data_IF_656241728577
#
_entry.id   IF_656241728577
#
_cell.length_a   1.000
_cell.length_b   1.000
_cell.length_c   1.000
_cell.angle_alpha   90.00
_cell.angle_beta   90.00
_cell.angle_gamma   90.00
#
_symmetry.space_group_name_H-M   'P 1'
#
loop_
_entity.id
_entity.type
_entity.pdbx_description
1 polymer ?
#
# COMPACT_ATOMS: atom_id res chain seq x y z
N UNK A 1 -7.75 9.52 2.54
CA UNK A 1 -7.58 8.06 2.07
C UNK A 1 -8.16 7.13 2.53
N UNK A 2 -8.13 6.97 4.19
CA UNK A 2 -9.02 5.72 4.66
C UNK A 2 -10.19 5.82 4.81
N UNK A 3 -10.74 6.80 4.64
CA UNK A 3 -12.42 7.54 4.65
C UNK A 3 -12.72 7.00 2.94
N UNK A 4 -12.11 7.36 2.03
CA UNK A 4 -12.50 6.36 0.76
C UNK A 4 -12.33 4.79 0.85
N UNK A 5 -11.59 4.34 1.52
CA UNK A 5 -11.31 2.97 1.29
C UNK A 5 -12.96 2.45 2.28
N UNK A 6 -13.15 3.04 3.58
CA UNK A 6 -14.28 2.69 4.51
C UNK A 6 -15.23 2.99 3.68
N UNK A 7 -15.56 4.00 2.79
CA UNK A 7 -16.94 4.08 2.12
C UNK A 7 -17.22 3.05 0.91
N UNK A 8 -16.12 3.06 0.50
CA UNK A 8 -16.44 2.06 -0.90
C UNK A 8 -16.96 0.56 -0.17
N UNK A 9 -16.21 0.20 0.80
CA UNK A 9 -16.39 -0.94 1.55
C UNK A 9 -17.87 -0.98 2.10
N UNK A 10 -18.49 -0.14 3.39
CA UNK A 10 -19.54 -0.02 3.71
C UNK A 10 -20.56 0.18 2.82
N UNK A 11 -20.37 0.49 1.61
CA UNK A 11 -21.74 0.56 0.68
C UNK A 11 -21.97 -1.20 0.06
N UNK A 12 -20.74 -1.80 0.49
CA UNK A 12 -20.82 -3.45 0.36
C UNK A 12 -21.12 -3.95 1.47
N UNK A 13 -22.45 -4.91 1.84
CA UNK A 13 -22.80 -5.32 2.45
C UNK A 13 -22.24 -6.65 2.99
N UNK A 14 -20.90 -6.50 3.85
CA UNK A 14 -20.13 -7.97 4.01
C UNK A 14 -21.05 -9.31 4.89
N UNK A 15 -22.01 -9.21 5.15
CA UNK A 15 -22.99 -9.89 5.93
C UNK A 15 -23.44 -11.10 4.91
N UNK A 16 -23.42 -10.27 3.25
CA UNK A 16 -24.40 -10.96 2.43
C UNK A 16 -23.39 -11.46 1.25
N UNK A 17 -21.94 -11.86 1.67
CA UNK A 17 -20.90 -11.91 0.74
C UNK A 17 -20.02 -13.07 1.65
N UNK A 18 -20.05 -14.11 1.01
CA UNK A 18 -19.16 -15.57 1.23
C UNK A 18 -17.86 -14.85 1.77
N UNK A 19 -16.82 -15.79 2.58
CA UNK A 19 -15.35 -15.12 2.46
C UNK A 19 -14.61 -15.14 1.66
N UNK A 20 -15.10 -16.09 0.15
CA UNK A 20 -14.83 -15.85 -1.23
C UNK A 20 -15.07 -14.14 -1.36
N UNK A 21 -16.00 -14.26 -1.37
CA UNK A 21 -16.26 -12.61 -2.30
C UNK A 21 -16.20 -11.63 -1.39
N UNK A 22 -15.33 -11.98 -0.19
CA UNK A 22 -14.98 -10.36 0.54
C UNK A 22 -13.46 -10.31 0.23
N UNK A 23 -12.98 -11.63 0.57
CA UNK A 23 -11.61 -12.02 -0.30
C UNK A 23 -11.05 -10.52 -1.42
N UNK A 24 -12.29 -11.36 -2.29
CA UNK A 24 -11.78 -11.10 -3.54
C UNK A 24 -12.03 -9.02 -3.55
N UNK A 25 -13.02 -8.38 -3.19
CA UNK A 25 -13.41 -6.81 -2.72
C UNK A 25 -12.05 -6.15 -2.11
N UNK A 26 -12.23 -6.90 -1.28
CA UNK A 26 -10.20 -6.80 -0.52
C UNK A 26 -9.60 -6.73 -1.64
N UNK A 27 -9.16 -7.88 -2.02
CA UNK A 27 -8.22 -7.90 -3.46
C UNK A 27 -8.37 -6.62 -4.12
N UNK A 28 -9.66 -6.39 -4.85
CA UNK A 28 -9.56 -6.15 -5.89
C UNK A 28 -10.20 -4.34 -5.99
N UNK A 29 -10.97 -4.39 -4.61
CA UNK A 29 -11.33 -3.11 -4.53
C UNK A 29 -10.59 -2.01 -3.52
N UNK A 30 -10.56 -2.58 -2.08
CA UNK A 30 -9.33 -2.15 -1.24
C UNK A 30 -8.14 -2.15 -1.53
N UNK A 31 -7.26 -2.68 -2.45
CA UNK A 31 -6.38 -2.70 -2.25
C UNK A 31 -6.14 -1.88 -3.50
N UNK A 32 -6.63 -1.43 -4.41
CA UNK A 32 -6.55 -0.40 -5.45
C UNK A 32 -6.38 1.04 -5.25
N UNK A 33 -7.52 0.90 -3.93
CA UNK A 33 -7.93 2.78 -4.03
C UNK A 33 -6.42 3.39 -3.49
N UNK A 34 -5.72 2.96 -2.45
CA UNK A 34 -4.61 3.56 -2.49
C UNK A 34 -3.22 3.14 -2.90
N UNK A 35 -3.28 2.20 -4.25
CA UNK A 35 -1.99 2.28 -5.03
C UNK A 35 -2.04 3.75 -5.64
N UNK A 36 -2.60 4.76 -5.81
CA UNK A 36 -2.50 5.91 -7.11
C UNK A 36 -1.33 6.70 -5.86
N UNK A 37 -1.45 6.44 -4.17
CA UNK A 37 -0.74 7.98 -3.66
C UNK A 37 0.56 6.99 -3.29
N UNK A 38 0.28 5.40 -2.89
CA UNK A 38 1.40 4.45 -3.13
C UNK A 38 2.87 4.62 -3.48
N UNK A 39 2.44 5.08 -5.14
CA UNK A 39 3.13 4.92 -6.16
C UNK A 39 3.69 5.81 -6.44
N UNK A 40 4.08 7.39 -5.44
CA UNK A 40 4.70 8.19 -5.61
C UNK A 40 5.23 8.49 -4.18
N UNK A 41 4.53 8.38 -2.75
CA UNK A 41 4.74 8.54 -1.26
C UNK A 41 4.92 7.20 -0.84
N UNK A 42 6.26 7.38 0.33
CA UNK A 42 6.12 6.14 1.34
C UNK A 42 5.08 6.71 2.61
N UNK A 43 4.44 6.09 2.91
CA UNK A 43 3.30 6.72 3.44
C UNK A 43 3.74 6.20 5.56
N UNK A 44 3.28 6.55 6.38
CA UNK A 44 3.41 6.10 7.76
C UNK A 44 3.00 4.79 8.40
N UNK A 45 3.60 4.47 9.36
CA UNK A 45 3.08 3.07 9.49
C UNK A 45 1.77 3.32 9.89
N UNK A 46 0.90 4.27 10.93
CA UNK A 46 -0.42 4.64 11.04
C UNK A 46 -1.08 4.63 9.98
N UNK A 47 -0.86 4.87 8.49
CA UNK A 47 -1.57 4.63 7.49
C UNK A 47 -1.89 3.20 7.13
N UNK A 48 -0.67 2.42 6.86
CA UNK A 48 -0.61 0.56 6.90
C UNK A 48 -1.45 0.11 7.57
N UNK A 49 -1.40 0.46 9.21
CA UNK A 49 -2.41 -0.13 9.76
C UNK A 49 -3.52 -0.33 9.53
N UNK A 50 -3.79 1.49 9.74
CA UNK A 50 -5.05 1.63 9.12
C UNK A 50 -5.81 0.45 8.27
N UNK A 51 -5.06 0.93 6.85
CA UNK A 51 -5.85 -0.17 5.54
C UNK A 51 -6.19 -1.65 6.29
N UNK A 52 -4.96 -1.95 6.60
CA UNK A 52 -4.89 -3.40 7.05
C UNK A 52 -5.53 -3.79 8.15
N UNK A 53 -6.14 -3.15 8.95
CA UNK A 53 -7.31 -2.79 10.09
C UNK A 53 -8.55 -3.15 9.53
N UNK A 54 -9.13 -1.75 8.40
CA UNK A 54 -10.12 -2.16 7.78
C UNK A 54 -10.32 -2.98 6.94
N UNK A 55 -9.43 -3.67 5.81
CA UNK A 55 -9.46 -4.94 5.26
C UNK A 55 -10.09 -5.72 6.03
N UNK A 56 -9.33 -6.07 7.60
CA UNK A 56 -9.57 -6.98 8.25
C UNK A 56 -11.17 -7.13 8.63
N UNK A 57 -11.19 -5.84 9.19
CA UNK A 57 -12.26 -5.63 9.77
C UNK A 57 -13.70 -6.20 8.62
N UNK A 58 -13.32 -5.47 7.44
CA UNK A 58 -14.20 -6.56 6.41
C UNK A 58 -14.19 -7.55 5.86
N UNK A 59 -13.13 -8.43 6.06
CA UNK A 59 -12.64 -9.49 5.50
C UNK A 59 -13.53 -10.58 7.01
N UNK A 60 -13.57 -10.45 8.00
CA UNK A 60 -14.53 -10.77 9.01
C UNK A 60 -15.72 -10.38 9.36
N UNK A 61 -16.34 -9.10 8.83
CA UNK A 61 -17.67 -8.99 9.04
C UNK A 61 -17.95 -8.25 9.80
N UNK A 62 -17.21 -7.50 10.59
CA UNK A 62 -16.88 -6.77 11.80
C UNK A 62 -17.39 -5.16 11.26
N UNK A 63 -18.35 -4.84 11.68
CA UNK A 63 -18.70 -3.12 11.95
C UNK A 63 -18.14 -2.50 12.95
N UNK A 64 -18.69 -0.98 13.19
CA UNK A 64 -18.20 -0.13 14.29
C UNK A 64 -18.77 -0.55 15.27
N UNK A 65 -20.32 -1.11 15.26
CA UNK A 65 -20.99 -1.85 15.90
C UNK A 65 -20.97 -2.92 16.77
N UNK A 66 -20.56 -3.94 15.94
CA UNK A 66 -20.39 -5.31 16.02
C UNK A 66 -18.98 -6.02 15.59
N UNK A 67 -18.12 -6.03 17.01
CA UNK A 67 -16.89 -6.68 16.48
C UNK A 67 -16.53 -8.53 16.69
N UNK A 68 -17.01 -9.08 15.37
CA UNK A 68 -16.95 -10.20 14.97
C UNK A 68 -14.83 -10.82 15.58
N UNK A 69 -15.17 -11.87 15.86
CA UNK A 69 -13.92 -12.66 16.13
C UNK A 69 -13.13 -12.85 14.94
N UNK A 70 -11.75 -13.08 15.06
CA UNK A 70 -10.92 -13.07 13.99
C UNK A 70 -10.32 -14.41 14.25
N UNK A 71 -10.88 -15.48 13.35
CA UNK A 71 -10.61 -16.71 13.33
C UNK A 71 -8.77 -17.30 13.16
N UNK A 72 -8.21 -16.32 11.87
CA UNK A 72 -6.91 -16.39 11.52
C UNK A 72 -5.94 -14.77 11.81
N UNK A 73 -4.79 -14.60 12.06
CA UNK A 73 -4.17 -13.80 12.36
C UNK A 73 -3.80 -13.37 10.89
N UNK A 74 -3.88 -11.56 10.64
CA UNK A 74 -3.50 -11.27 9.51
C UNK A 74 -2.07 -11.67 8.85
N UNK A 75 -0.96 -11.56 9.42
CA UNK A 75 0.21 -12.40 8.91
C UNK A 75 -0.05 -13.26 8.57
N UNK A 76 -0.96 -14.73 8.73
CA UNK A 76 -1.45 -15.73 7.92
C UNK A 76 -1.90 -15.38 6.63
N UNK A 77 -2.97 -14.67 6.78
CA UNK A 77 -3.96 -13.96 5.82
C UNK A 77 -3.12 -13.67 4.45
N UNK A 78 -2.08 -12.86 4.60
CA UNK A 78 -1.40 -11.75 3.77
C UNK A 78 -0.29 -12.72 3.29
N UNK A 79 -0.03 -14.11 3.46
CA UNK A 79 1.09 -14.94 2.64
C UNK A 79 0.38 -15.44 1.66
N UNK A 80 1.60 -15.48 0.64
CA UNK A 80 0.72 -16.27 -0.31
C UNK A 80 0.30 -17.68 -0.75
N UNK A 81 -0.48 -17.42 -1.80
CA UNK A 81 -1.10 -19.17 -2.01
C UNK A 81 -0.50 -20.07 -1.82
N UNK A 82 0.68 -20.06 -2.28
CA UNK A 82 1.37 -21.59 -2.10
C UNK A 82 2.06 -22.15 -0.69
N UNK A 83 1.89 -20.95 0.00
CA UNK A 83 2.19 -20.87 1.46
C UNK A 83 1.28 -20.95 2.84
N UNK A 84 -0.66 -21.39 2.24
CA UNK A 84 -1.25 -21.79 2.36
C UNK A 84 -2.33 -19.59 3.05
N UNK A 85 -1.54 -19.13 2.24
CA UNK A 85 -2.64 -17.35 2.64
C UNK A 85 -3.51 -17.67 1.56
N UNK A 86 -4.51 -16.16 1.68
CA UNK A 86 -5.14 -15.76 0.98
C UNK A 86 -4.88 -14.81 -0.49
N UNK A 87 -3.18 -14.62 -0.11
CA UNK A 87 -2.64 -13.88 -1.21
C UNK A 87 -3.47 -12.34 -1.29
N UNK A 88 -3.67 -11.86 -0.22
CA UNK A 88 -4.15 -10.80 0.04
C UNK A 88 -2.73 -9.78 0.32
N UNK A 89 -1.81 -8.87 -0.45
CA UNK A 89 -0.61 -8.10 -0.19
C UNK A 89 -0.98 -6.94 1.47
N UNK A 90 -0.05 -7.00 2.34
CA UNK A 90 -0.09 -5.95 3.43
C UNK A 90 -0.14 -4.92 2.50
N UNK A 91 -0.21 -4.16 3.63
CA UNK A 91 -0.57 -2.46 2.64
C UNK A 91 0.96 -2.12 2.59
N UNK A 92 1.86 -2.10 3.61
CA UNK A 92 3.24 -1.81 3.68
C UNK A 92 4.20 -2.63 2.51
N UNK A 93 4.04 -3.85 2.52
CA UNK A 93 4.59 -4.52 1.40
C UNK A 93 4.48 -4.09 0.42
N UNK A 94 2.91 -3.68 -0.31
CA UNK A 94 2.45 -2.99 -1.76
C UNK A 94 3.10 -2.00 -1.82
N UNK A 95 3.58 -1.22 -0.64
CA UNK A 95 4.36 -0.14 -0.95
C UNK A 95 5.77 0.29 -1.73
N UNK A 96 6.03 -0.27 -0.73
CA UNK A 96 7.46 -0.94 -1.00
C UNK A 96 8.08 -1.24 -2.29
N UNK A 97 7.19 -2.74 -2.62
CA UNK A 97 6.70 -3.08 -4.24
C UNK A 97 6.57 -1.98 -4.94
N UNK A 98 5.41 -0.64 -5.38
CA UNK A 98 5.39 0.22 -5.52
C UNK A 98 6.64 0.57 -5.94
N UNK A 99 6.71 1.61 -4.74
CA UNK A 99 7.98 2.16 -4.95
C UNK A 99 9.21 1.58 -5.69
N UNK A 100 9.86 0.44 -5.45
CA UNK A 100 10.59 -0.45 -6.03
C UNK A 100 10.57 -0.42 -7.18
N UNK A 101 9.24 -0.68 -7.74
CA UNK A 101 8.94 -0.66 -9.23
C UNK A 101 9.31 0.82 -10.07
N UNK A 102 8.72 2.15 -9.38
CA UNK A 102 8.87 3.42 -9.60
C UNK A 102 10.87 3.52 -9.77
N UNK A 103 11.77 3.00 -9.02
CA UNK A 103 13.18 3.53 -8.75
C UNK A 103 13.50 2.52 -10.15
N UNK A 104 13.14 1.25 -10.27
CA UNK A 104 13.55 0.65 -10.78
C UNK A 104 13.34 0.83 -12.44
N UNK A 105 12.08 1.82 -12.88
CA UNK A 105 11.64 2.36 -14.24
C UNK A 105 12.76 3.63 -14.43
N UNK A 106 12.91 4.20 -12.97
CA UNK A 106 13.85 5.46 -12.90
C UNK A 106 15.52 5.53 -13.53
N UNK A 107 15.61 4.07 -13.23
CA UNK A 107 17.10 3.69 -13.83
C UNK A 107 17.28 2.93 -15.04
N UNK A 108 15.84 2.37 -15.73
CA UNK A 108 15.93 1.97 -16.92
C UNK A 108 15.25 3.01 -17.80
N UNK A 109 14.42 3.34 -17.66
CA UNK A 109 13.92 4.36 -18.30
C UNK A 109 14.35 5.79 -18.39
N UNK A 110 15.70 6.16 -18.94
CA UNK A 110 16.63 7.41 -18.59
C UNK A 110 15.63 8.50 -19.55
N UNK A 111 15.57 7.86 -20.67
CA UNK A 111 15.27 9.17 -21.55
C UNK A 111 13.85 9.59 -21.49
N UNK A 112 13.30 9.17 -20.77
CA UNK A 112 11.88 9.52 -19.92
C UNK A 112 11.75 11.15 -20.28
N UNK A 113 10.48 11.63 -20.09
CA UNK A 113 11.16 13.30 -19.87
C UNK A 113 10.59 13.48 -18.27
N UNK A 114 9.91 12.68 -16.99
CA UNK A 114 9.83 12.41 -15.86
C UNK A 114 11.27 12.29 -15.31
N UNK A 115 12.10 11.02 -15.93
CA UNK A 115 13.43 10.78 -15.21
C UNK A 115 14.32 11.98 -15.70
N UNK A 116 14.35 12.98 -16.68
CA UNK A 116 15.22 13.90 -16.88
C UNK A 116 14.81 14.98 -16.06
N UNK A 117 13.79 15.10 -15.58
CA UNK A 117 13.11 16.26 -15.00
C UNK A 117 13.54 15.69 -13.51
N UNK A 118 13.46 14.83 -13.02
CA UNK A 118 13.90 14.46 -11.51
C UNK A 118 15.49 14.31 -11.24
N UNK A 119 15.98 13.84 -12.62
CA UNK A 119 17.55 13.78 -12.29
C UNK A 119 18.40 15.16 -12.39
N UNK A 120 17.29 16.19 -13.01
CA UNK A 120 17.88 17.66 -13.09
C UNK A 120 17.64 18.01 -11.48
N UNK A 121 16.45 17.78 -10.99
CA UNK A 121 15.84 18.40 -9.23
C UNK A 121 17.04 17.42 -8.76
N UNK A 122 16.86 16.46 -8.70
CA UNK A 122 17.45 15.71 -7.01
C UNK A 122 19.17 15.60 -7.43
N UNK A 123 19.47 15.35 -8.74
CA UNK A 123 20.79 14.21 -8.68
C UNK A 123 21.69 15.57 -9.64
N UNK A 124 21.74 16.47 -9.58
CA UNK A 124 22.20 17.60 -10.25
C UNK A 124 23.29 18.00 -8.64
N UNK A 125 24.48 17.25 -8.75
CA UNK A 125 25.49 17.92 -8.14
C UNK A 125 25.84 19.42 -7.38
N UNK A 126 25.76 20.46 -8.66
CA UNK A 126 25.52 21.85 -8.25
C UNK A 126 24.57 22.03 -7.17
N UNK A 127 23.51 21.51 -6.79
CA UNK A 127 22.74 21.97 -6.25
C UNK A 127 22.84 21.29 -4.57
N UNK A 128 23.55 20.60 -4.53
CA UNK A 128 23.88 19.21 -3.27
C UNK A 128 24.92 19.92 -2.55
N UNK A 129 25.61 21.33 -3.20
CA UNK A 129 26.35 21.54 -2.36
C UNK A 129 26.25 22.85 -1.60
N UNK A 130 25.08 23.32 -1.72
CA UNK A 130 24.72 24.79 -1.51
C UNK A 130 23.29 24.40 -0.53
N UNK A 131 22.87 23.26 -0.13
CA UNK A 131 22.10 22.94 0.81
C UNK A 131 22.07 22.00 2.01
N UNK A 132 22.95 22.28 3.11
CA UNK A 132 22.74 21.21 4.64
C UNK A 132 22.76 20.29 4.16
N UNK A 133 24.15 19.52 4.87
CA UNK A 133 24.98 18.09 4.64
C UNK A 133 23.89 17.35 5.51
N UNK A 134 22.90 17.58 6.29
CA UNK A 134 21.65 17.28 7.54
C UNK A 134 21.14 16.77 7.07
N UNK A 135 20.32 16.52 5.96
CA UNK A 135 18.83 16.30 5.80
C UNK A 135 18.64 14.78 4.12
N UNK A 136 18.93 14.72 4.56
CA UNK A 136 18.97 13.24 3.14
C UNK A 136 19.56 11.77 3.80
N UNK A 137 18.81 10.83 4.83
CA UNK A 137 19.38 9.65 4.45
C UNK A 137 18.96 8.93 2.89
N UNK A 138 20.84 9.01 2.59
CA UNK A 138 20.65 8.01 1.45
C UNK A 138 20.87 6.61 2.23
N UNK A 139 20.07 6.08 2.30
CA UNK A 139 19.75 4.55 2.58
C UNK A 139 20.40 4.13 1.91
N UNK A 140 21.32 3.67 2.63
CA UNK A 140 22.42 2.12 2.08
C UNK A 140 21.65 1.41 2.46
N UNK A 141 21.70 0.40 1.08
CA UNK A 141 21.14 -0.63 0.84
C UNK A 141 22.67 -1.98 0.90
#
# INVERSE_FOLDING_TARGET
MLDRVKLKLAGWKANLLSLAGQSVLVKHVSSTIPNYVMQCNHLPNKIFEGIDRVNRNFLWGSTDSVKKMHWVGWDKITRPKNEGGLGIQAAKGRNLALLSKLNWRFHTEKESLWAKVLKGKYCNPRRLSSSNRDRLPCSRV
#
